data_IF_763151303990
#
_entry.id   IF_763151303990
#
_cell.length_a   1.000
_cell.length_b   1.000
_cell.length_c   1.000
_cell.angle_alpha   90.00
_cell.angle_beta   90.00
_cell.angle_gamma   90.00
#
_symmetry.space_group_name_H-M   'P 1'
#
loop_
_entity.id
_entity.type
_entity.pdbx_description
1 polymer ?
#
# COMPACT_ATOMS: atom_id res chain seq x y z
N UNK A 1 -10.82 -34.43 -14.29
CA UNK A 1 -9.59 -33.96 -13.55
C UNK A 1 -9.66 -33.75 -12.51
N UNK A 2 -8.80 -34.66 -11.73
CA UNK A 2 -8.78 -34.66 -10.50
C UNK A 2 -8.72 -33.03 -10.10
N UNK A 3 -8.46 -32.13 -8.81
CA UNK A 3 -8.43 -30.43 -8.49
C UNK A 3 -7.15 -30.36 -7.56
N UNK A 4 -5.88 -30.20 -8.08
CA UNK A 4 -5.18 -30.46 -7.80
C UNK A 4 -4.65 -29.38 -6.66
N UNK A 5 -4.31 -30.34 -5.24
CA UNK A 5 -4.31 -29.70 -3.91
C UNK A 5 -3.34 -28.75 -3.72
N UNK A 6 -3.54 -27.69 -2.60
CA UNK A 6 -2.94 -26.37 -2.75
C UNK A 6 -1.23 -27.13 -2.51
N UNK A 7 -1.37 -27.55 -0.75
CA UNK A 7 -0.36 -28.17 -0.24
C UNK A 7 0.15 -29.61 -0.64
N UNK A 8 -0.03 -30.17 -1.70
CA UNK A 8 0.65 -31.38 -2.30
C UNK A 8 1.58 -30.62 -3.36
N UNK A 9 1.21 -29.64 -4.62
CA UNK A 9 1.46 -29.05 -6.22
C UNK A 9 1.11 -27.41 -5.77
N UNK A 10 1.66 -27.14 -5.08
CA UNK A 10 1.13 -25.40 -5.16
C UNK A 10 1.46 -24.39 -6.82
N UNK A 11 2.08 -25.12 -7.74
CA UNK A 11 2.23 -24.79 -8.86
C UNK A 11 1.70 -24.64 -9.65
N UNK A 12 0.99 -26.00 -9.62
CA UNK A 12 -0.06 -27.01 -10.74
C UNK A 12 -1.24 -26.00 -9.78
N UNK A 13 -1.47 -25.87 -8.78
CA UNK A 13 -2.78 -25.44 -8.18
C UNK A 13 -3.06 -23.89 -9.24
N UNK A 14 -1.94 -22.87 -8.48
CA UNK A 14 -1.86 -21.86 -9.42
C UNK A 14 -2.45 -21.43 -10.59
N UNK A 15 -1.76 -22.26 -11.18
CA UNK A 15 -2.03 -22.58 -12.94
C UNK A 15 -3.37 -22.43 -13.01
N UNK A 16 -3.91 -24.49 -12.45
CA UNK A 16 -5.21 -24.51 -12.49
C UNK A 16 -5.98 -23.57 -12.19
N UNK A 17 -6.42 -22.65 -10.90
CA UNK A 17 -6.56 -21.80 -10.45
C UNK A 17 -6.64 -20.35 -11.40
N UNK A 18 -6.03 -20.06 -12.10
CA UNK A 18 -5.81 -18.88 -13.30
C UNK A 18 -6.59 -19.09 -14.15
N UNK A 19 -6.73 -20.37 -14.88
CA UNK A 19 -7.42 -20.96 -16.09
C UNK A 19 -9.18 -21.19 -15.47
N UNK A 20 -9.14 -22.17 -14.10
CA UNK A 20 -11.01 -22.72 -14.29
C UNK A 20 -11.43 -21.64 -13.31
N UNK A 21 -10.61 -20.87 -12.40
CA UNK A 21 -11.73 -19.68 -11.57
C UNK A 21 -10.48 -18.43 -11.78
N UNK A 22 -10.55 -17.87 -13.18
CA UNK A 22 -10.02 -16.33 -13.34
C UNK A 22 -10.52 -15.46 -12.38
N UNK A 23 -11.54 -15.13 -12.15
CA UNK A 23 -12.24 -14.18 -11.31
C UNK A 23 -11.74 -14.11 -9.91
N UNK A 24 -11.48 -15.22 -8.90
CA UNK A 24 -11.18 -15.44 -7.94
C UNK A 24 -9.89 -15.03 -8.00
N UNK A 25 -9.01 -15.63 -8.79
CA UNK A 25 -7.41 -15.73 -8.82
C UNK A 25 -7.25 -14.28 -8.94
N UNK A 26 -7.28 -13.60 -9.89
CA UNK A 26 -6.60 -12.15 -10.43
C UNK A 26 -7.35 -11.36 -9.29
N UNK A 27 -8.65 -11.37 -8.46
CA UNK A 27 -9.18 -10.54 -7.44
C UNK A 27 -7.70 -10.71 -6.54
N UNK A 28 -6.83 -12.09 -6.05
CA UNK A 28 -6.43 -12.48 -4.79
C UNK A 28 -5.02 -11.10 -5.08
N UNK A 29 -4.36 -11.02 -6.91
CA UNK A 29 -3.54 -10.96 -7.19
C UNK A 29 -3.48 -9.23 -7.07
N UNK A 30 -4.74 -8.79 -7.75
CA UNK A 30 -5.19 -7.50 -7.73
C UNK A 30 -5.10 -6.63 -6.50
N UNK A 31 -5.95 -7.17 -5.22
CA UNK A 31 -6.06 -6.64 -3.44
C UNK A 31 -4.81 -6.82 -3.39
N UNK A 32 -3.91 -8.07 -3.56
CA UNK A 32 -2.57 -7.79 -2.88
C UNK A 32 -1.42 -6.99 -3.36
N UNK A 33 -1.49 -6.24 -4.64
CA UNK A 33 -0.58 -5.46 -5.34
C UNK A 33 -1.04 -4.14 -4.07
N UNK A 34 -1.86 -3.69 -4.35
CA UNK A 34 -2.18 -2.72 -2.86
C UNK A 34 -1.49 -2.26 -2.18
N UNK A 35 -1.40 -3.42 -1.18
CA UNK A 35 -0.60 -3.39 0.03
C UNK A 35 0.74 -3.73 -0.42
N UNK A 36 1.06 -4.54 -0.86
CA UNK A 36 2.78 -4.47 -1.50
C UNK A 36 3.35 -3.42 -2.02
N UNK A 37 2.73 -2.61 -2.88
CA UNK A 37 2.77 -1.19 -3.45
C UNK A 37 3.01 0.14 -2.29
N UNK A 38 2.17 0.02 -1.32
CA UNK A 38 2.40 1.04 -0.41
C UNK A 38 3.91 0.36 0.80
N UNK A 39 3.75 -0.54 0.81
CA UNK A 39 5.30 -1.42 1.27
C UNK A 39 6.47 -0.97 0.90
N UNK A 40 6.29 -0.88 -0.46
CA UNK A 40 7.81 -0.88 -1.25
C UNK A 40 8.11 0.45 -1.82
N UNK A 41 7.06 1.09 -2.82
CA UNK A 41 6.95 1.89 -3.16
C UNK A 41 7.57 3.30 -2.36
N UNK A 42 7.16 3.39 -0.68
CA UNK A 42 7.82 4.53 -0.17
C UNK A 42 9.21 4.45 -0.19
N UNK A 43 9.83 3.09 0.22
CA UNK A 43 11.58 3.33 0.12
C UNK A 43 12.45 3.01 -1.38
N UNK A 44 11.10 2.61 -2.20
CA UNK A 44 11.76 3.42 -3.75
C UNK A 44 11.71 4.52 -3.97
N UNK A 45 11.01 5.17 -3.65
CA UNK A 45 10.99 6.97 -3.36
C UNK A 45 12.01 7.26 -3.29
N UNK A 46 11.78 7.44 -1.58
CA UNK A 46 13.33 7.69 -0.84
C UNK A 46 14.64 7.24 -1.39
N UNK A 47 14.52 6.22 -2.00
CA UNK A 47 16.45 6.11 -2.62
C UNK A 47 16.40 6.72 -3.78
N UNK A 48 14.97 6.97 -4.93
CA UNK A 48 15.40 7.83 -5.99
C UNK A 48 15.19 9.45 -5.79
N UNK A 49 15.50 9.61 -4.41
CA UNK A 49 15.62 11.43 -4.12
C UNK A 49 14.55 11.88 -4.11
N UNK A 50 13.26 11.51 -3.57
CA UNK A 50 11.88 11.79 -3.21
C UNK A 50 12.01 12.03 -1.51
N UNK A 51 12.47 12.89 -1.56
CA UNK A 51 12.93 13.18 0.19
C UNK A 51 11.74 13.46 1.10
N UNK A 52 12.13 13.47 2.59
CA UNK A 52 10.39 13.60 3.12
C UNK A 52 9.96 15.47 2.43
N UNK A 53 8.24 15.22 1.84
CA UNK A 53 7.91 16.78 1.57
C UNK A 53 7.72 17.27 2.45
N UNK A 54 8.49 18.62 2.39
CA UNK A 54 7.84 19.71 3.23
C UNK A 54 6.11 20.22 3.95
N UNK A 55 6.24 20.26 5.11
CA UNK A 55 4.60 20.19 5.57
C UNK A 55 3.80 21.54 4.73
N UNK A 56 2.66 21.16 4.22
CA UNK A 56 2.38 22.17 3.71
C UNK A 56 2.05 23.25 4.69
N UNK A 57 1.96 24.39 3.84
CA UNK A 57 1.73 25.47 4.29
C UNK A 57 0.64 25.93 4.81
N UNK A 58 -0.19 25.16 4.83
CA UNK A 58 -1.46 25.42 5.28
C UNK A 58 -1.48 24.54 6.77
N UNK A 59 -0.88 24.03 7.00
CA UNK A 59 -0.38 23.02 8.31
C UNK A 59 0.48 24.24 9.16
N UNK A 60 1.63 24.62 8.48
CA UNK A 60 2.62 25.65 9.37
C UNK A 60 1.51 26.94 9.45
N UNK A 61 0.70 27.70 8.79
CA UNK A 61 0.18 28.74 9.44
C UNK A 61 -1.36 28.30 10.18
N UNK A 62 -1.80 27.05 10.08
CA UNK A 62 -2.83 26.92 11.19
C UNK A 62 -2.30 26.63 12.66
N UNK A 63 -1.14 25.52 12.62
CA UNK A 63 0.53 25.47 13.89
C UNK A 63 0.97 26.41 14.66
N UNK A 64 1.19 27.51 13.48
CA UNK A 64 1.55 28.58 14.46
C UNK A 64 0.48 29.86 14.84
N UNK A 65 -0.72 29.85 14.14
CA UNK A 65 -1.91 30.60 14.68
C UNK A 65 -2.21 29.63 16.07
N UNK A 66 -2.37 28.51 15.97
CA UNK A 66 -2.67 27.93 17.70
C UNK A 66 -1.81 28.84 18.52
N UNK A 67 -0.66 27.83 18.50
CA UNK A 67 0.28 28.30 19.09
C UNK A 67 0.14 29.95 19.61
N UNK A 68 0.16 30.90 19.27
CA UNK A 68 0.00 32.15 19.12
C UNK A 68 -1.13 33.25 19.88
N UNK A 69 -2.30 32.16 20.13
CA UNK A 69 -3.21 32.12 20.33
C UNK A 69 -3.72 31.34 22.13
N UNK A 70 -3.24 30.73 22.43
CA UNK A 70 -2.47 29.84 23.42
C UNK A 70 -1.70 30.72 24.41
N UNK A 71 -0.48 31.49 23.58
CA UNK A 71 0.38 32.90 24.27
C UNK A 71 -0.45 34.34 24.77
N UNK A 72 -1.05 34.12 24.29
CA UNK A 72 -2.28 35.18 24.44
C UNK A 72 -3.34 35.12 25.58
N UNK A 73 -3.16 33.82 26.02
CA UNK A 73 -4.27 33.54 26.54
C UNK A 73 -3.49 33.06 28.36
N UNK A 74 -2.25 33.57 28.37
CA UNK A 74 -1.62 33.41 29.84
C UNK A 74 -1.39 34.87 30.20
#
# INVERSE_FOLDING_TARGET
MSTPRFFSQPLKYLHWAAIQKPAIFYSIIVGGIGPVLVLTVPKIRHRLGDGPRPPDSLYISYSRGSKETTERLR
#
